data_IF_493514253841
#
_entry.id   IF_493514253841
#
_cell.length_a   1.000
_cell.length_b   1.000
_cell.length_c   1.000
_cell.angle_alpha   90.00
_cell.angle_beta   90.00
_cell.angle_gamma   90.00
#
_symmetry.space_group_name_H-M   'P 1'
#
loop_
_entity.id
_entity.type
_entity.pdbx_description
1 polymer ?
#
# COMPACT_ATOMS: atom_id res chain seq x y z
N UNK A 1 10.62 -3.12 16.59
CA UNK A 1 9.73 -3.23 14.74
C UNK A 1 10.72 -3.31 14.28
N UNK A 2 10.67 -4.45 13.06
CA UNK A 2 11.01 -4.52 11.91
C UNK A 2 10.68 -4.31 10.91
N UNK A 3 11.46 -3.87 9.44
CA UNK A 3 10.54 -3.62 8.51
C UNK A 3 11.29 -4.78 7.10
N UNK A 4 10.34 -5.47 7.45
CA UNK A 4 10.30 -6.87 6.16
C UNK A 4 10.34 -6.84 4.49
N UNK A 5 10.08 -5.47 4.05
CA UNK A 5 10.12 -5.09 2.78
C UNK A 5 8.84 -4.36 2.12
N UNK A 6 9.18 -3.85 1.34
CA UNK A 6 8.26 -2.64 0.60
C UNK A 6 7.46 -3.41 -0.17
N UNK A 7 6.26 -4.18 0.50
CA UNK A 7 5.28 -4.97 0.54
C UNK A 7 4.53 -4.17 -0.50
N UNK A 8 4.24 -3.36 -1.10
CA UNK A 8 2.88 -2.36 -1.70
C UNK A 8 3.58 -0.93 -2.23
N UNK A 9 3.13 -0.64 -3.04
CA UNK A 9 2.94 0.96 -3.62
C UNK A 9 1.87 1.11 -4.09
N UNK A 10 1.19 1.97 -3.88
CA UNK A 10 -0.01 3.00 -4.50
C UNK A 10 0.31 4.43 -5.02
N UNK A 11 -0.40 4.13 -6.06
CA UNK A 11 -0.64 5.92 -7.00
C UNK A 11 -1.38 6.12 -7.30
N UNK A 12 -2.06 7.15 -6.43
CA UNK A 12 -3.22 7.97 -7.16
C UNK A 12 -2.99 8.93 -8.37
N UNK A 13 -3.58 9.08 -9.70
CA UNK A 13 -3.33 10.01 -11.05
C UNK A 13 -4.09 10.03 -11.38
N UNK A 14 -4.50 11.10 -12.03
CA UNK A 14 -5.57 11.91 -13.52
C UNK A 14 -5.06 10.90 -14.71
N UNK A 15 -3.74 10.36 -14.89
CA UNK A 15 -2.99 9.80 -15.85
C UNK A 15 -3.43 8.31 -16.17
N UNK A 16 -4.03 7.88 -14.96
CA UNK A 16 -5.00 6.36 -15.07
C UNK A 16 -4.53 5.28 -16.31
N UNK A 17 -5.15 5.60 -17.62
CA UNK A 17 -5.44 4.97 -18.29
C UNK A 17 -3.76 4.34 -18.67
N UNK A 18 -2.82 6.22 -18.72
CA UNK A 18 -1.61 5.85 -19.47
C UNK A 18 -0.57 4.82 -18.43
N UNK A 19 -0.70 5.24 -16.88
CA UNK A 19 0.07 4.66 -15.72
C UNK A 19 -0.23 2.82 -15.93
N UNK A 20 -1.69 2.49 -16.28
CA UNK A 20 -2.04 1.56 -16.60
C UNK A 20 -1.16 0.55 -17.53
N UNK A 21 -0.82 1.48 -18.54
CA UNK A 21 -0.29 0.62 -19.92
C UNK A 21 0.92 0.67 -19.60
N UNK A 22 1.75 1.77 -18.92
CA UNK A 22 3.01 1.62 -18.86
C UNK A 22 3.34 0.49 -17.49
N UNK A 23 2.28 0.37 -16.52
CA UNK A 23 2.68 -0.92 -15.85
C UNK A 23 2.23 -2.26 -16.32
N UNK A 24 1.50 -2.48 -17.03
CA UNK A 24 1.07 -3.76 -17.60
C UNK A 24 1.95 -4.31 -18.96
N UNK A 25 1.50 -3.01 -20.09
CA UNK A 25 2.25 -3.55 -21.13
C UNK A 25 3.48 -3.20 -21.05
N UNK A 26 4.80 -2.14 -20.36
CA UNK A 26 5.96 -1.74 -20.70
C UNK A 26 6.12 -2.76 -19.59
N UNK A 27 6.35 -2.69 -18.45
CA UNK A 27 7.06 -3.27 -17.45
C UNK A 27 6.24 -4.93 -16.82
N UNK A 28 5.01 -4.70 -17.82
CA UNK A 28 5.00 -6.67 -17.50
C UNK A 28 4.52 -6.96 -16.63
N UNK A 29 3.79 -5.94 -15.72
CA UNK A 29 3.40 -6.47 -14.57
C UNK A 29 1.66 -7.37 -14.93
N UNK A 30 1.47 -8.34 -13.66
CA UNK A 30 0.68 -8.82 -14.01
C UNK A 30 -0.75 -8.39 -13.03
N UNK A 31 -2.11 -8.09 -13.73
CA UNK A 31 -3.21 -7.19 -13.22
C UNK A 31 -4.45 -8.55 -12.78
N UNK A 32 -4.45 -8.25 -11.63
CA UNK A 32 -4.89 -9.73 -10.66
C UNK A 32 -6.08 -8.59 -10.38
N UNK A 33 -6.47 -7.52 -10.24
CA UNK A 33 -7.65 -6.99 -9.86
C UNK A 33 -8.14 -5.72 -10.93
N UNK A 34 -9.55 -5.58 -10.83
CA UNK A 34 -9.93 -3.97 -11.87
C UNK A 34 -11.18 -3.73 -11.62
N UNK A 35 -11.34 -2.65 -11.17
CA UNK A 35 -12.95 -2.21 -10.88
C UNK A 35 -12.41 -0.78 -11.42
N UNK A 36 -13.64 0.12 -11.80
CA UNK A 36 -13.77 1.67 -12.18
C UNK A 36 -13.40 2.24 -11.49
N UNK A 37 -11.97 2.69 -12.00
CA UNK A 37 -10.85 4.19 -11.36
C UNK A 37 -10.03 3.22 -10.35
N UNK A 38 -9.88 1.41 -9.98
CA UNK A 38 -8.79 0.84 -9.56
C UNK A 38 -8.12 -0.59 -10.47
N UNK A 39 -6.95 0.01 -9.86
CA UNK A 39 -6.68 -1.61 -10.28
C UNK A 39 -5.58 -2.09 -9.22
N UNK A 40 -5.42 -3.07 -8.90
CA UNK A 40 -4.28 -3.99 -8.33
C UNK A 40 -3.45 -4.89 -9.35
N UNK A 41 -1.91 -4.71 -9.32
CA UNK A 41 -1.17 -5.45 -10.37
C UNK A 41 -0.11 -6.28 -9.01
N UNK A 42 0.20 -7.58 -9.56
CA UNK A 42 1.16 -8.32 -8.56
C UNK A 42 2.21 -8.59 -9.27
N UNK A 43 3.64 -8.30 -8.52
CA UNK A 43 4.79 -8.29 -8.81
C UNK A 43 5.15 -10.25 -8.56
N UNK A 44 6.09 -10.99 -9.11
CA UNK A 44 6.36 -12.76 -9.06
C UNK A 44 6.59 -12.36 -7.35
N UNK A 45 7.35 -12.02 -6.94
CA UNK A 45 7.24 -11.71 -5.24
C UNK A 45 6.22 -11.88 -4.07
N UNK A 46 4.84 -11.50 -4.78
CA UNK A 46 3.83 -11.26 -4.69
C UNK A 46 3.73 -9.92 -3.86
N UNK A 47 4.13 -8.53 -3.76
CA UNK A 47 4.29 -7.49 -3.91
C UNK A 47 3.42 -6.99 -4.94
N UNK A 48 2.38 -5.86 -4.08
CA UNK A 48 1.19 -5.35 -4.89
C UNK A 48 1.44 -3.88 -5.21
N UNK A 49 1.17 -3.71 -6.41
CA UNK A 49 1.26 -2.34 -7.12
C UNK A 49 -0.37 -1.70 -7.34
N UNK A 50 -0.89 -0.44 -6.87
CA UNK A 50 -2.35 0.25 -6.94
C UNK A 50 -2.09 1.15 -7.90
N UNK A 51 -3.47 1.14 -8.64
CA UNK A 51 -3.26 2.59 -8.93
C UNK A 51 -5.13 2.90 -8.63
N UNK A 52 -5.06 4.42 -8.34
CA UNK A 52 -5.94 5.26 -8.28
C UNK A 52 -6.35 6.15 -9.00
N UNK A 53 -7.76 5.87 -10.05
CA UNK A 53 -7.98 6.95 -10.85
C UNK A 53 -8.41 8.41 -9.74
N UNK A 54 -9.20 9.36 -10.64
CA UNK A 54 -9.91 10.62 -10.20
C UNK A 54 -11.18 10.16 -9.02
N UNK A 55 -11.37 9.43 -9.75
CA UNK A 55 -12.81 8.80 -9.77
C UNK A 55 -13.27 7.40 -8.08
N UNK A 56 -11.78 6.80 -8.06
CA UNK A 56 -11.45 6.64 -6.84
C UNK A 56 -12.01 6.78 -5.37
N UNK A 57 -12.96 6.39 -4.30
CA UNK A 57 -13.01 6.71 -3.35
C UNK A 57 -12.28 6.15 -2.63
N UNK A 58 -11.29 4.88 -2.44
CA UNK A 58 -10.22 4.75 -1.62
C UNK A 58 -9.27 5.47 -1.65
N UNK A 59 -8.70 5.68 0.16
CA UNK A 59 -7.56 6.45 -0.32
C UNK A 59 -6.80 8.10 -0.53
N UNK A 60 -8.17 8.71 -0.20
CA UNK A 60 -8.42 9.62 -1.11
C UNK A 60 -7.24 11.11 -0.70
N UNK A 61 -6.70 10.88 0.44
CA UNK A 61 -5.64 11.63 0.81
C UNK A 61 -4.38 11.59 0.21
N UNK A 62 -4.08 10.55 -0.60
CA UNK A 62 -2.68 10.39 -1.38
C UNK A 62 -2.67 11.43 -2.26
N UNK A 63 -1.57 11.96 -2.62
CA UNK A 63 -1.52 13.12 -3.18
C UNK A 63 0.61 12.68 -3.86
N UNK A 64 1.16 11.73 -3.68
CA UNK A 64 2.24 11.18 -4.12
C UNK A 64 2.10 10.28 -4.14
N UNK A 65 2.81 9.40 -4.89
CA UNK A 65 3.45 7.54 -4.58
C UNK A 65 3.49 7.42 -3.71
N UNK A 66 2.81 6.10 -2.69
CA UNK A 66 2.95 5.94 -1.43
C UNK A 66 3.55 4.62 -1.32
N UNK A 67 4.34 4.40 -0.56
CA UNK A 67 5.00 3.19 -0.56
C UNK A 67 4.54 2.40 1.07
N UNK A 68 4.32 0.87 0.95
CA UNK A 68 3.91 0.21 2.40
C UNK A 68 4.88 -0.69 2.45
N UNK A 69 5.07 -0.08 3.89
CA UNK A 69 6.23 -0.92 4.75
C UNK A 69 5.77 -2.08 5.46
N UNK A 70 6.44 -3.20 4.97
CA UNK A 70 5.66 -5.06 5.79
C UNK A 70 6.18 -4.87 6.66
N UNK A 71 4.75 -4.78 7.47
CA UNK A 71 6.20 -5.15 9.34
C UNK A 71 4.88 -7.32 9.70
N UNK A 72 5.63 -8.05 11.00
CA UNK A 72 4.92 -8.64 10.99
C UNK A 72 3.63 -8.23 12.05
N UNK A 73 3.76 -7.67 12.87
CA UNK A 73 2.22 -7.05 13.73
C UNK A 73 2.07 -5.97 13.47
N UNK A 74 1.03 -5.52 12.56
CA UNK A 74 0.75 -4.24 12.36
C UNK A 74 0.00 -3.69 13.27
N UNK A 75 -0.49 -4.26 14.63
CA UNK A 75 -0.65 -3.42 15.67
C UNK A 75 0.45 -2.79 16.71
N UNK A 76 1.21 -3.57 16.71
CA UNK A 76 2.51 -3.48 17.67
C UNK A 76 3.48 -2.30 16.82
N UNK A 77 3.51 -2.64 16.04
CA UNK A 77 4.46 -1.51 15.01
C UNK A 77 3.75 -0.04 14.88
N UNK A 78 2.27 -0.11 14.70
CA UNK A 78 1.23 1.39 14.74
C UNK A 78 1.62 1.73 16.26
N UNK A 79 1.98 0.74 17.36
CA UNK A 79 1.96 1.80 18.95
C UNK A 79 2.92 1.71 19.17
N UNK A 80 4.24 1.31 18.33
CA UNK A 80 5.58 1.57 18.79
C UNK A 80 5.30 3.05 17.89
N UNK A 81 4.99 3.17 16.78
CA UNK A 81 5.02 4.75 16.14
C UNK A 81 4.29 5.59 16.92
N UNK A 82 3.48 5.45 17.35
CA UNK A 82 2.48 6.39 17.78
C UNK A 82 2.99 6.77 19.24
N UNK A 83 4.17 6.02 19.66
CA UNK A 83 4.44 6.42 21.15
C UNK A 83 6.11 7.36 20.34
N UNK A 84 6.08 7.55 19.44
CA UNK A 84 7.06 7.86 18.99
C UNK A 84 6.79 9.26 18.29
N UNK A 85 5.46 9.77 18.63
CA UNK A 85 4.51 11.13 18.19
C UNK A 85 4.32 11.08 16.28
N UNK A 86 4.32 9.48 16.22
CA UNK A 86 3.63 9.75 14.64
C UNK A 86 2.07 9.50 14.74
N UNK A 87 1.29 9.96 13.61
CA UNK A 87 -0.35 10.54 13.40
C UNK A 87 -0.45 9.70 12.48
N UNK A 88 -0.99 8.47 12.84
CA UNK A 88 -2.25 7.61 12.13
C UNK A 88 -3.35 8.19 11.33
N UNK A 89 -3.82 8.06 9.87
CA UNK A 89 -5.05 8.85 9.77
C UNK A 89 -6.32 8.28 9.93
N UNK A 90 -6.00 7.12 10.26
CA UNK A 90 -7.16 6.43 10.69
C UNK A 90 -7.40 5.11 12.02
N UNK A 91 -8.21 4.52 11.66
CA UNK A 91 -7.75 3.25 12.03
C UNK A 91 -7.62 1.99 11.79
N UNK A 92 -6.53 1.52 12.18
CA UNK A 92 -6.32 0.28 11.29
C UNK A 92 -7.00 -0.78 10.01
N UNK A 93 -7.32 -0.83 9.18
CA UNK A 93 -7.88 -1.64 8.24
C UNK A 93 -7.57 -2.91 8.44
N UNK A 94 -8.39 -3.78 8.29
CA UNK A 94 -8.40 -5.27 8.60
C UNK A 94 -9.44 -6.15 7.59
N UNK A 95 -8.91 -6.44 6.55
CA UNK A 95 -9.49 -7.74 5.40
C UNK A 95 -10.20 -8.98 5.65
N UNK A 96 -10.57 -9.57 5.30
CA UNK A 96 -11.24 -10.69 5.73
C UNK A 96 -10.28 -11.66 5.32
N UNK A 97 -9.26 -11.40 4.62
CA UNK A 97 -8.26 -12.27 3.96
C UNK A 97 -6.73 -12.13 4.84
N UNK A 98 -7.33 -11.18 6.08
CA UNK A 98 -5.87 -11.28 6.88
C UNK A 98 -5.27 -10.24 6.66
N UNK A 99 -5.38 -9.32 5.13
CA UNK A 99 -4.68 -8.49 5.22
C UNK A 99 -4.69 -7.36 6.22
N UNK A 100 -3.62 -6.60 6.44
CA UNK A 100 -4.12 -4.94 6.77
C UNK A 100 -3.29 -3.86 6.32
N UNK A 101 -4.01 -2.70 6.99
CA UNK A 101 -3.02 -1.54 6.72
C UNK A 101 -3.43 -0.30 7.53
N UNK A 102 -2.08 0.32 7.79
CA UNK A 102 -2.46 2.27 8.17
C UNK A 102 -1.90 3.03 7.57
N UNK A 103 -2.43 4.14 7.51
CA UNK A 103 -1.56 5.28 7.12
C UNK A 103 -1.12 5.94 8.04
N UNK A 104 -0.01 6.13 8.00
CA UNK A 104 0.54 7.51 9.02
C UNK A 104 1.22 8.85 7.94
N UNK A 105 1.62 9.98 8.88
CA UNK A 105 2.07 11.24 8.11
C UNK A 105 3.29 11.28 8.63
N UNK A 106 4.69 11.11 7.97
CA UNK A 106 5.37 10.96 8.11
C UNK A 106 6.14 12.40 8.28
N UNK A 107 7.39 12.88 8.73
CA UNK A 107 8.04 13.94 9.29
C UNK A 107 8.41 14.81 7.73
N UNK A 108 8.17 14.68 6.65
CA UNK A 108 8.10 14.85 5.54
C UNK A 108 6.83 15.62 5.09
N UNK A 109 5.90 15.43 5.93
CA UNK A 109 4.19 15.85 5.72
C UNK A 109 3.74 14.92 4.84
N UNK A 110 4.33 14.19 4.19
CA UNK A 110 3.92 12.84 3.01
C UNK A 110 3.05 11.76 3.96
N UNK A 111 1.95 10.80 2.94
CA UNK A 111 1.53 9.72 3.64
C UNK A 111 2.18 8.64 3.25
N UNK A 112 2.61 7.75 4.20
CA UNK A 112 3.20 6.23 3.81
C UNK A 112 2.33 5.17 4.77
N UNK A 113 2.50 4.03 4.20
CA UNK A 113 1.61 3.08 5.01
C UNK A 113 2.53 1.83 5.67
N UNK A 114 2.30 1.43 6.84
CA UNK A 114 2.13 0.17 7.32
C UNK A 114 1.68 -0.67 6.55
N UNK A 115 1.78 -2.24 6.30
CA UNK A 115 0.91 -3.08 5.80
C UNK A 115 1.46 -4.86 6.30
N UNK A 116 0.45 -5.23 6.71
CA UNK A 116 0.63 -6.91 7.06
C UNK A 116 0.32 -7.83 5.77
N UNK A 117 0.34 -8.85 5.56
CA UNK A 117 0.14 -9.38 4.43
C UNK A 117 0.95 -11.10 4.99
N UNK A 118 -0.20 -11.78 5.42
CA UNK A 118 -0.31 -12.78 6.41
C UNK A 118 0.79 -14.08 5.58
N UNK A 119 0.68 -14.49 4.16
CA UNK A 119 1.65 -15.18 3.37
C UNK A 119 2.72 -14.22 2.64
N UNK A 120 2.70 -13.23 2.64
CA UNK A 120 4.06 -12.59 1.93
C UNK A 120 5.34 -13.69 2.47
N UNK A 121 6.32 -14.18 1.18
CA UNK A 121 7.61 -14.96 1.78
C UNK A 121 8.59 -14.02 2.75
N UNK A 122 8.56 -12.50 2.45
CA UNK A 122 9.76 -11.86 3.74
C UNK A 122 9.34 -12.08 5.22
N UNK A 123 7.86 -12.32 5.41
CA UNK A 123 7.49 -12.73 6.60
C UNK A 123 8.10 -14.15 7.22
N UNK A 124 8.10 -15.03 6.58
CA UNK A 124 8.79 -16.02 6.56
C UNK A 124 10.47 -16.36 7.50
N UNK A 125 10.93 -15.76 7.56
CA UNK A 125 11.89 -15.43 7.22
C UNK A 125 13.01 -15.27 8.85
#
# INVERSE_FOLDING_TARGET
MKIKGLAWVGTRTPKFKAMLKLYQNVMGMSLTHQEPGFVVLELPNGDKVELFGDESKYNTYFTNPVAGFLVEDIDLARAEMEAHGIEFMAPTEKAEDGNAWAHFRAPDGFIYELTYVPDHPSLRD
#
